data_IF_905619837918
#
_entry.id   IF_905619837918
#
_cell.length_a   1.000
_cell.length_b   1.000
_cell.length_c   1.000
_cell.angle_alpha   90.00
_cell.angle_beta   90.00
_cell.angle_gamma   90.00
#
_symmetry.space_group_name_H-M   'P 1'
#
loop_
_entity.id
_entity.type
_entity.pdbx_description
1 polymer ?
#
# COMPACT_ATOMS: atom_id res chain seq x y z
N UNK A 1 14.26 -29.55 -0.54
CA UNK A 1 13.36 -30.05 -0.54
C UNK A 1 12.32 -30.83 0.67
N UNK A 2 13.49 -31.33 1.72
CA UNK A 2 12.77 -31.74 2.74
C UNK A 2 12.40 -30.54 3.82
N UNK A 3 13.22 -29.13 3.97
CA UNK A 3 12.92 -28.27 4.58
C UNK A 3 11.10 -27.35 4.03
N UNK A 4 11.14 -27.69 2.94
CA UNK A 4 10.23 -26.99 2.02
C UNK A 4 8.90 -27.94 2.45
N UNK A 5 9.10 -29.16 2.38
CA UNK A 5 8.04 -30.05 3.43
C UNK A 5 7.35 -29.79 4.01
N UNK A 6 8.67 -29.62 5.03
CA UNK A 6 8.36 -29.39 6.89
C UNK A 6 7.65 -28.11 7.04
N UNK A 7 8.35 -27.04 6.18
CA UNK A 7 7.45 -25.60 6.34
C UNK A 7 6.53 -25.35 5.64
N UNK A 8 5.80 -26.58 4.73
CA UNK A 8 4.42 -26.27 3.98
C UNK A 8 3.75 -27.15 5.03
N UNK A 9 3.72 -27.93 6.05
CA UNK A 9 2.67 -28.63 6.56
C UNK A 9 2.28 -27.63 7.88
N UNK A 10 3.00 -26.35 8.23
CA UNK A 10 3.20 -25.16 9.20
C UNK A 10 2.20 -23.97 8.92
N UNK A 11 2.04 -23.99 7.02
CA UNK A 11 1.12 -22.88 6.75
C UNK A 11 0.35 -23.16 6.15
N UNK A 12 -0.99 -22.39 7.33
CA UNK A 12 -2.19 -22.27 7.78
C UNK A 12 -2.77 -21.58 6.74
N UNK A 13 -2.23 -21.07 6.00
CA UNK A 13 -3.14 -19.93 5.04
C UNK A 13 -2.33 -19.48 4.15
N UNK A 14 -1.68 -19.94 3.23
CA UNK A 14 -0.65 -19.81 1.69
C UNK A 14 -1.08 -18.81 1.23
N UNK A 15 -2.70 -19.22 1.04
CA UNK A 15 -3.67 -18.59 -0.30
C UNK A 15 -3.77 -16.93 -0.15
N UNK A 16 -3.58 -16.87 1.48
CA UNK A 16 -4.11 -15.44 1.74
C UNK A 16 -2.99 -14.31 1.19
N UNK A 17 -1.51 -14.80 1.90
CA UNK A 17 -0.40 -14.64 1.32
C UNK A 17 -0.55 -14.31 -0.24
N UNK A 18 -0.98 -14.93 -1.29
CA UNK A 18 -0.58 -14.86 -2.76
C UNK A 18 -1.40 -13.64 -2.60
N UNK A 19 -2.56 -13.69 -1.87
CA UNK A 19 -3.67 -12.80 -2.86
C UNK A 19 -3.26 -11.37 -2.55
N UNK A 20 -2.58 -11.09 -1.30
CA UNK A 20 -2.28 -10.00 -0.50
C UNK A 20 -0.60 -9.18 -1.40
N UNK A 21 -0.03 -10.53 -2.31
CA UNK A 21 0.92 -10.08 -3.39
C UNK A 21 1.10 -10.00 -4.46
N UNK A 22 -0.43 -10.28 -4.98
CA UNK A 22 -1.30 -9.79 -6.46
C UNK A 22 -1.18 -8.29 -6.35
N UNK A 23 -1.40 -7.57 -6.04
CA UNK A 23 -1.33 -6.15 -5.91
C UNK A 23 0.01 -5.74 -6.02
N UNK A 24 0.72 -6.09 -5.08
CA UNK A 24 2.19 -5.92 -5.04
C UNK A 24 2.90 -5.57 -5.99
N UNK A 25 2.84 -7.17 -6.92
CA UNK A 25 3.33 -7.96 -8.19
C UNK A 25 2.77 -6.80 -9.30
N UNK A 26 1.46 -6.02 -9.11
CA UNK A 26 1.21 -5.39 -10.33
C UNK A 26 1.70 -4.12 -10.25
N UNK A 27 2.00 -3.49 -8.91
CA UNK A 27 2.43 -2.29 -8.66
C UNK A 27 4.14 -2.55 -9.74
N UNK A 28 4.47 -3.37 -9.50
CA UNK A 28 6.07 -3.84 -9.89
C UNK A 28 6.11 -3.47 -11.30
N UNK A 29 5.12 -4.65 -11.49
CA UNK A 29 4.71 -4.58 -13.30
C UNK A 29 4.70 -2.97 -14.27
N UNK A 30 4.21 -1.99 -13.09
CA UNK A 30 3.74 -0.80 -13.74
C UNK A 30 5.37 -0.07 -13.36
N UNK A 31 6.29 -0.51 -12.68
CA UNK A 31 7.57 -0.26 -12.69
C UNK A 31 8.27 -0.35 -13.70
N UNK A 32 7.99 -1.58 -14.17
CA UNK A 32 8.98 -2.45 -14.99
C UNK A 32 8.20 -2.06 -16.58
N UNK A 33 7.14 -1.53 -16.83
CA UNK A 33 6.75 -0.75 -18.09
C UNK A 33 7.44 0.22 -18.22
N UNK A 34 7.55 1.10 -17.12
CA UNK A 34 7.84 2.16 -17.42
C UNK A 34 9.33 2.37 -17.53
N UNK A 35 10.50 1.60 -17.17
CA UNK A 35 12.03 1.21 -17.96
C UNK A 35 11.65 0.80 -18.69
N UNK A 36 11.11 0.47 -19.51
CA UNK A 36 11.05 0.22 -20.71
C UNK A 36 10.82 1.05 -21.54
N UNK A 37 9.48 2.05 -21.60
CA UNK A 37 9.41 3.25 -21.88
C UNK A 37 10.42 4.22 -22.33
N UNK A 38 11.05 4.12 -20.84
CA UNK A 38 12.65 4.99 -20.56
C UNK A 38 13.70 5.01 -21.02
N UNK A 39 13.98 3.63 -21.79
CA UNK A 39 15.04 3.21 -22.57
C UNK A 39 14.86 3.64 -23.91
N UNK A 40 13.48 3.87 -24.42
CA UNK A 40 13.03 4.02 -25.63
C UNK A 40 13.42 5.60 -25.74
N UNK A 41 12.06 6.55 -25.34
CA UNK A 41 12.92 7.74 -25.40
C UNK A 41 13.09 8.42 -23.38
N UNK A 42 13.81 9.72 -23.90
CA UNK A 42 14.05 10.50 -22.18
C UNK A 42 12.15 11.29 -22.15
N UNK A 43 11.94 10.71 -21.44
CA UNK A 43 10.60 11.05 -20.79
C UNK A 43 10.72 11.74 -19.43
N UNK A 44 10.06 13.13 -19.14
CA UNK A 44 9.66 13.64 -17.88
C UNK A 44 9.02 12.62 -16.94
N UNK A 45 7.96 11.99 -17.83
CA UNK A 45 7.03 10.65 -16.68
C UNK A 45 8.25 9.65 -16.26
N UNK A 46 9.64 9.22 -16.51
CA UNK A 46 10.53 8.53 -15.78
C UNK A 46 10.76 9.28 -15.08
N UNK A 47 11.20 10.66 -15.06
CA UNK A 47 12.38 11.36 -14.13
C UNK A 47 11.27 11.47 -13.11
N UNK A 48 9.77 11.60 -13.05
CA UNK A 48 9.19 12.10 -12.10
C UNK A 48 9.09 10.75 -11.49
N UNK A 49 8.75 9.85 -12.19
CA UNK A 49 8.32 8.09 -11.55
C UNK A 49 9.57 7.99 -10.79
N UNK A 50 11.19 7.91 -11.18
CA UNK A 50 11.57 7.58 -10.55
C UNK A 50 11.91 8.51 -9.07
N UNK A 51 11.19 9.16 -8.56
CA UNK A 51 10.51 9.77 -7.25
C UNK A 51 10.06 9.14 -6.57
N UNK A 52 8.98 8.16 -6.85
CA UNK A 52 7.94 7.80 -6.84
C UNK A 52 8.20 6.63 -5.48
N UNK A 53 7.85 6.35 -4.68
CA UNK A 53 7.89 4.88 -3.53
C UNK A 53 7.64 3.52 -3.96
N UNK A 54 8.21 2.35 -3.91
CA UNK A 54 8.15 1.23 -4.46
C UNK A 54 8.33 1.35 -6.34
N UNK A 55 8.27 2.36 -7.05
CA UNK A 55 8.36 1.97 -8.44
C UNK A 55 10.07 2.96 -8.52
N UNK A 56 10.47 3.50 -7.95
CA UNK A 56 12.02 4.32 -7.72
C UNK A 56 13.01 2.60 -7.64
N UNK A 57 12.79 2.02 -7.42
CA UNK A 57 13.57 0.79 -7.02
C UNK A 57 13.87 -0.01 -8.59
N UNK A 58 12.61 0.31 -9.60
CA UNK A 58 12.82 -0.30 -10.73
C UNK A 58 13.61 0.69 -12.02
N UNK A 59 12.88 2.35 -11.51
CA UNK A 59 13.14 3.33 -12.46
C UNK A 59 14.37 3.96 -12.17
N UNK A 60 14.71 3.89 -11.09
CA UNK A 60 15.88 4.99 -10.75
C UNK A 60 17.12 4.57 -11.42
N UNK A 61 17.63 2.75 -10.88
CA UNK A 61 18.95 2.40 -11.19
C UNK A 61 18.97 2.48 -12.85
N UNK A 62 17.81 2.11 -13.51
CA UNK A 62 17.59 2.33 -14.93
C UNK A 62 17.64 3.63 -15.35
N UNK A 63 17.54 4.68 -15.21
CA UNK A 63 18.00 6.49 -15.09
C UNK A 63 19.28 6.09 -15.17
N UNK A 64 19.92 5.93 -13.90
CA UNK A 64 21.13 6.09 -14.15
C UNK A 64 22.25 5.14 -14.89
N UNK A 65 21.78 3.74 -15.27
CA UNK A 65 22.39 3.42 -16.43
C UNK A 65 22.60 4.15 -17.75
N UNK A 66 21.28 4.85 -17.59
CA UNK A 66 20.89 5.36 -18.99
C UNK A 66 21.73 6.97 -19.03
N UNK A 67 22.81 7.18 -18.02
CA UNK A 67 23.35 8.20 -17.69
C UNK A 67 22.35 9.61 -17.70
N UNK A 68 21.07 9.41 -17.09
CA UNK A 68 20.01 10.49 -17.07
C UNK A 68 19.76 10.90 -15.15
N UNK A 69 20.38 10.04 -14.46
CA UNK A 69 20.24 10.33 -13.12
C UNK A 69 21.32 10.55 -12.68
N UNK A 70 21.68 11.25 -11.40
CA UNK A 70 23.00 11.18 -11.48
C UNK A 70 23.24 10.71 -9.85
N UNK A 71 24.08 10.40 -8.68
CA UNK A 71 24.01 9.24 -7.43
C UNK A 71 23.74 10.56 -6.59
N UNK A 72 23.56 11.63 -6.63
CA UNK A 72 23.15 12.56 -5.83
C UNK A 72 21.41 12.35 -6.15
N UNK A 73 21.01 12.68 -7.02
CA UNK A 73 19.43 12.01 -7.18
C UNK A 73 18.91 10.54 -6.57
N UNK A 74 19.53 9.65 -6.96
CA UNK A 74 19.31 8.52 -6.85
C UNK A 74 19.34 8.70 -4.64
N UNK A 75 19.91 9.13 -3.80
CA UNK A 75 20.07 9.28 -2.49
C UNK A 75 18.59 10.33 -2.11
N UNK A 76 18.39 11.37 -3.01
CA UNK A 76 17.17 12.06 -2.77
C UNK A 76 16.13 11.42 -2.92
N UNK A 77 15.91 10.73 -3.96
CA UNK A 77 14.75 9.30 -4.19
C UNK A 77 15.11 8.30 -3.21
N UNK A 78 15.91 7.59 -2.60
CA UNK A 78 15.86 6.72 -1.59
C UNK A 78 15.44 7.75 -0.03
N UNK A 79 16.17 9.15 0.05
CA UNK A 79 15.74 9.83 1.26
C UNK A 79 13.73 9.69 1.20
N UNK A 80 13.22 10.15 0.13
CA UNK A 80 11.86 10.28 -0.27
C UNK A 80 11.14 9.14 -0.03
N UNK A 81 11.56 8.02 -0.12
CA UNK A 81 11.23 6.31 -0.35
C UNK A 81 11.22 6.18 1.45
N UNK A 82 12.05 6.89 2.30
CA UNK A 82 12.36 6.60 3.93
C UNK A 82 11.47 7.33 4.42
N UNK A 83 11.39 8.57 4.00
CA UNK A 83 10.12 9.56 4.42
C UNK A 83 8.64 8.92 4.39
N UNK A 84 8.35 8.55 3.31
CA UNK A 84 7.73 7.97 2.69
C UNK A 84 6.85 6.19 3.44
N UNK A 85 7.93 5.74 3.80
CA UNK A 85 7.84 4.46 3.89
C UNK A 85 7.96 4.76 6.00
N UNK A 86 8.37 5.68 6.77
CA UNK A 86 8.08 6.38 8.07
C UNK A 86 6.87 6.58 7.91
N UNK A 87 6.07 7.49 7.08
CA UNK A 87 4.37 8.14 6.96
C UNK A 87 3.53 6.90 7.25
N UNK A 88 3.89 5.96 6.08
CA UNK A 88 2.73 4.70 5.46
C UNK A 88 2.71 4.17 6.62
N UNK A 89 4.25 3.62 7.44
CA UNK A 89 3.91 2.89 8.93
C UNK A 89 3.44 3.53 10.04
N UNK A 90 3.54 4.93 9.78
CA UNK A 90 2.40 5.69 11.18
C UNK A 90 1.47 5.89 11.08
N UNK A 91 0.82 5.76 9.30
CA UNK A 91 -0.83 5.69 8.99
C UNK A 91 -0.77 4.48 9.02
N UNK A 92 -0.40 3.27 9.22
CA UNK A 92 -0.85 1.45 9.27
C UNK A 92 -0.83 1.59 10.73
N UNK A 93 0.24 2.13 11.11
CA UNK A 93 0.02 2.03 12.58
C UNK A 93 -1.65 2.42 13.33
N UNK A 94 -1.99 3.73 12.76
CA UNK A 94 -3.26 4.51 13.04
C UNK A 94 -4.34 3.92 12.83
N UNK A 95 -4.27 3.18 11.62
CA UNK A 95 -4.83 2.13 10.79
C UNK A 95 -5.46 1.28 11.36
N UNK A 96 -4.58 0.15 12.35
CA UNK A 96 -4.58 -1.19 12.67
C UNK A 96 -4.88 -0.52 14.09
N UNK A 97 -4.52 0.21 14.76
CA UNK A 97 -5.33 1.00 16.21
C UNK A 97 -6.72 1.02 16.33
N UNK A 98 -6.97 2.03 15.30
CA UNK A 98 -8.74 1.72 15.04
C UNK A 98 -9.33 1.10 14.15
N UNK A 99 -8.51 0.04 14.03
CA UNK A 99 -9.49 -1.00 13.72
C UNK A 99 -9.43 -1.69 14.94
N UNK A 100 -8.73 -1.80 15.50
CA UNK A 100 -7.96 -2.83 16.71
C UNK A 100 -9.23 -2.65 17.51
N UNK A 101 -9.50 -1.18 17.87
CA UNK A 101 -10.47 -0.27 18.58
C UNK A 101 -12.09 -0.32 18.12
N UNK A 102 -12.47 -0.57 17.06
CA UNK A 102 -13.65 -0.87 16.73
C UNK A 102 -13.88 -2.27 16.24
N UNK A 103 -12.83 -3.37 16.86
CA UNK A 103 -13.14 -4.95 17.09
C UNK A 103 -13.36 -5.04 18.40
N UNK A 104 -14.56 -4.34 19.23
CA UNK A 104 -15.10 -4.22 20.26
C UNK A 104 -16.51 -4.00 20.23
N UNK A 105 -17.58 -4.53 18.62
CA UNK A 105 -19.02 -4.13 18.43
C UNK A 105 -18.84 -2.82 17.99
N UNK A 106 -19.14 -3.47 16.30
CA UNK A 106 -20.34 -2.25 15.20
C UNK A 106 -18.83 -1.13 14.56
N UNK A 107 -18.72 -1.37 13.16
CA UNK A 107 -18.28 -0.24 12.66
C UNK A 107 -18.87 0.88 12.88
N UNK A 108 -18.41 2.09 13.37
CA UNK A 108 -18.81 3.54 13.65
C UNK A 108 -20.21 4.07 12.41
N UNK A 109 -20.25 3.29 11.44
CA UNK A 109 -21.45 2.90 10.35
C UNK A 109 -22.53 2.86 10.87
N UNK A 110 -22.46 1.22 11.39
CA UNK A 110 -23.03 0.88 11.91
C UNK A 110 -23.81 1.16 13.27
N UNK A 111 -23.46 1.95 14.11
CA UNK A 111 -23.74 2.02 15.21
C UNK A 111 -23.96 3.72 15.05
N UNK A 112 -23.73 4.24 14.14
CA UNK A 112 -24.50 5.70 13.46
C UNK A 112 -26.09 5.27 13.03
N UNK A 113 -26.19 3.50 12.41
CA UNK A 113 -27.36 3.84 11.58
C UNK A 113 -28.28 3.33 13.08
N UNK A 114 -27.94 2.63 13.71
CA UNK A 114 -28.59 2.23 15.32
C UNK A 114 -29.01 3.25 15.75
N UNK A 115 -28.44 4.53 16.28
CA UNK A 115 -28.66 5.50 16.56
C UNK A 115 -29.48 6.00 15.79
N UNK A 116 -29.37 6.54 14.32
CA UNK A 116 -30.68 7.07 13.94
C UNK A 116 -32.05 6.49 13.94
N UNK A 117 -32.16 4.80 14.03
CA UNK A 117 -33.12 4.16 13.95
C UNK A 117 -33.31 4.25 15.18
N UNK A 118 -33.01 4.01 16.30
CA UNK A 118 -33.35 4.50 18.05
C UNK A 118 -33.87 6.19 18.05
N UNK A 119 -33.46 6.77 17.44
CA UNK A 119 -33.98 8.28 18.20
C UNK A 119 -35.13 8.75 16.69
N UNK A 120 -35.59 8.02 15.64
CA UNK A 120 -36.60 8.06 15.06
C UNK A 120 -37.90 7.09 15.41
N UNK A 121 -37.59 5.89 16.17
CA UNK A 121 -38.39 4.97 17.33
C UNK A 121 -38.75 6.20 18.45
N UNK A 122 -38.80 6.92 18.72
CA UNK A 122 -38.78 7.48 20.41
C UNK A 122 -39.69 8.49 19.90
N UNK A 123 -38.97 9.02 18.72
CA UNK A 123 -40.13 10.13 18.25
C UNK A 123 -41.44 10.19 17.15
N UNK A 124 -41.98 8.26 17.41
CA UNK A 124 -43.24 8.00 16.90
C UNK A 124 -43.91 8.02 18.07
N UNK A 125 -43.09 7.38 19.29
CA UNK A 125 -44.22 6.49 20.77
C UNK A 125 -44.52 7.95 21.45
N UNK A 126 -43.70 9.04 21.24
CA UNK A 126 -44.28 10.25 21.87
C UNK A 126 -46.08 10.88 21.41
N UNK A 127 -46.60 10.10 20.33
CA UNK A 127 -47.73 11.13 19.35
C UNK A 127 -48.15 9.93 19.47
N UNK A 128 -48.92 9.20 20.74
CA UNK A 128 -49.84 8.17 20.70
C UNK A 128 -50.37 8.86 22.08
#
# INVERSE_FOLDING_TARGET
SVLAALTGSLVSNQEQVQQAVMPITMLGMIGYFITIAAQANDSTLAQVTSYVPFLNVFVMPTQMSLSRASMGQAWVSVGISVVFLALFTFFTVAVYRNNVLVYSGSGLWQSMKTSFSIWKAERGVAKK
#
